data_IF_448295628367
#
_entry.id   IF_448295628367
#
_cell.length_a   1.000
_cell.length_b   1.000
_cell.length_c   1.000
_cell.angle_alpha   90.00
_cell.angle_beta   90.00
_cell.angle_gamma   90.00
#
_symmetry.space_group_name_H-M   'P 1'
#
loop_
_entity.id
_entity.type
_entity.pdbx_description
1 polymer ?
#
# COMPACT_ATOMS: atom_id res chain seq x y z
N UNK A 1 10.81 -0.26 -5.26
CA UNK A 1 9.84 -0.76 -4.34
C UNK A 1 9.51 -2.63 -4.25
N UNK A 2 9.95 -3.04 -3.37
CA UNK A 2 10.46 -5.02 -3.47
C UNK A 2 8.63 -5.56 -4.25
N UNK A 3 8.06 -4.81 -2.90
CA UNK A 3 6.36 -5.73 -2.90
C UNK A 3 5.66 -5.77 -4.51
N UNK A 4 5.72 -4.57 -4.72
CA UNK A 4 5.04 -4.74 -6.43
C UNK A 4 5.65 -5.27 -7.62
N UNK A 5 7.18 -5.58 -7.34
CA UNK A 5 7.81 -6.68 -7.90
C UNK A 5 7.68 -8.35 -7.15
N UNK A 6 6.58 -8.30 -6.04
CA UNK A 6 6.91 -9.70 -6.10
C UNK A 6 5.00 -9.94 -6.12
N UNK A 7 3.89 -9.43 -5.77
CA UNK A 7 2.68 -9.07 -6.24
C UNK A 7 2.32 -8.28 -7.29
N UNK A 8 1.33 -8.40 -7.87
CA UNK A 8 0.65 -7.24 -8.75
C UNK A 8 0.96 -6.79 -10.13
N UNK A 9 0.90 -6.08 -10.76
CA UNK A 9 0.91 -5.55 -12.58
C UNK A 9 1.99 -6.15 -13.01
N UNK A 10 3.17 -5.99 -12.19
CA UNK A 10 4.54 -5.76 -12.51
C UNK A 10 5.22 -7.35 -11.70
N UNK A 11 4.11 -8.47 -10.97
CA UNK A 11 5.39 -8.98 -10.61
C UNK A 11 6.15 -9.90 -11.33
N UNK A 12 7.13 -10.07 -11.31
CA UNK A 12 8.23 -10.77 -11.86
C UNK A 12 8.09 -12.52 -12.22
N UNK A 13 7.25 -13.06 -11.02
CA UNK A 13 6.38 -14.59 -11.11
C UNK A 13 5.15 -13.94 -11.54
N UNK A 14 5.21 -14.84 -12.49
CA UNK A 14 3.91 -14.92 -13.77
C UNK A 14 2.33 -15.41 -13.32
N UNK A 15 2.57 -16.29 -12.24
CA UNK A 15 1.55 -16.66 -11.32
C UNK A 15 1.14 -15.64 -10.02
N UNK A 16 1.80 -14.77 -10.35
CA UNK A 16 2.09 -13.29 -8.92
C UNK A 16 1.69 -12.51 -9.81
N UNK A 17 1.41 -12.21 -10.84
CA UNK A 17 0.78 -11.23 -11.82
C UNK A 17 -0.73 -10.99 -11.42
N UNK A 18 -1.16 -9.89 -10.83
CA UNK A 18 -2.23 -9.89 -10.38
C UNK A 18 -2.59 -8.15 -10.24
N UNK A 19 -4.25 -7.81 -10.07
CA UNK A 19 -4.92 -6.91 -10.10
C UNK A 19 -3.84 -5.81 -9.02
N UNK A 20 -3.60 -4.06 -9.05
CA UNK A 20 -3.38 -3.62 -8.38
C UNK A 20 -3.70 -3.51 -6.77
N UNK A 21 -4.98 -3.75 -6.39
CA UNK A 21 -5.40 -3.47 -5.50
C UNK A 21 -4.85 -4.78 -4.32
N UNK A 22 -4.34 -5.81 -4.64
CA UNK A 22 -3.88 -6.77 -3.99
C UNK A 22 -2.25 -6.43 -2.95
N UNK A 23 -1.59 -5.58 -4.29
CA UNK A 23 -0.03 -4.72 -4.01
C UNK A 23 -0.57 -3.91 -2.49
N UNK A 24 -1.70 -3.11 -3.22
CA UNK A 24 -2.42 -2.20 -1.85
C UNK A 24 -2.96 -2.46 -1.11
N UNK A 25 -3.14 -3.54 -0.96
CA UNK A 25 -4.16 -4.70 0.51
C UNK A 25 -2.77 -4.92 1.17
N UNK A 26 -1.39 -5.44 0.42
CA UNK A 26 -0.41 -6.29 0.93
C UNK A 26 0.25 -4.99 1.61
N UNK A 27 0.33 -3.92 1.06
CA UNK A 27 1.35 -2.54 1.58
C UNK A 27 0.29 -2.16 2.92
N UNK A 28 -0.96 -2.19 3.25
CA UNK A 28 -1.44 -1.67 4.19
C UNK A 28 -1.74 -2.44 5.26
N UNK A 29 -1.33 -3.67 5.45
CA UNK A 29 -1.59 -5.04 6.03
C UNK A 29 -0.11 -4.76 6.68
N UNK A 30 1.00 -4.93 5.54
CA UNK A 30 2.25 -4.48 5.99
C UNK A 30 2.60 -3.63 7.32
N UNK A 31 2.14 -2.22 6.87
CA UNK A 31 2.31 -1.26 7.47
C UNK A 31 1.51 -1.06 8.74
N UNK A 32 0.11 -2.07 8.91
CA UNK A 32 -0.80 -1.89 10.19
C UNK A 32 -0.07 -2.76 10.98
N UNK A 33 0.70 -3.76 10.73
CA UNK A 33 0.91 -4.67 11.38
C UNK A 33 2.61 -3.80 12.35
N UNK A 34 2.84 -3.29 11.22
CA UNK A 34 4.41 -2.69 11.56
C UNK A 34 4.46 -0.87 13.12
N UNK A 35 3.18 -0.86 12.88
CA UNK A 35 2.82 0.31 13.95
C UNK A 35 2.68 -0.32 15.63
N UNK A 36 2.18 -1.44 15.62
CA UNK A 36 1.99 -1.97 16.93
C UNK A 36 3.19 -2.85 17.40
N UNK A 37 3.91 -3.42 15.96
CA UNK A 37 4.74 -4.31 16.62
C UNK A 37 6.30 -4.57 16.11
N UNK A 38 7.30 -4.49 16.42
CA UNK A 38 8.64 -4.58 15.77
C UNK A 38 9.04 -5.33 15.23
N UNK A 39 10.09 -4.84 14.72
CA UNK A 39 11.27 -4.99 13.46
C UNK A 39 11.99 -6.07 13.70
N UNK A 40 12.22 -5.77 15.11
CA UNK A 40 13.38 -6.29 15.89
C UNK A 40 12.83 -7.56 16.47
N UNK A 41 11.25 -8.30 16.73
CA UNK A 41 10.93 -9.31 16.88
C UNK A 41 10.38 -10.42 15.75
N UNK A 42 9.95 -9.73 14.91
CA UNK A 42 9.45 -10.27 13.06
C UNK A 42 10.41 -9.59 12.46
N UNK A 43 10.42 -10.51 11.33
CA UNK A 43 10.94 -10.12 9.76
C UNK A 43 10.44 -9.48 8.59
N UNK A 44 10.81 -8.50 8.66
CA UNK A 44 10.38 -7.80 7.83
C UNK A 44 10.28 -8.19 6.54
N UNK A 45 11.10 -9.19 6.25
CA UNK A 45 10.64 -9.97 4.87
C UNK A 45 9.69 -10.96 4.67
N UNK A 46 9.87 -11.71 5.99
CA UNK A 46 8.64 -12.73 6.11
C UNK A 46 7.26 -12.14 6.46
N UNK A 47 7.32 -10.87 6.86
CA UNK A 47 5.50 -10.36 6.62
C UNK A 47 4.78 -9.28 6.06
N UNK A 48 6.00 -9.27 5.18
CA UNK A 48 5.64 -8.80 3.78
C UNK A 48 5.36 -9.76 2.42
N UNK A 49 5.99 -10.67 2.89
CA UNK A 49 5.39 -12.12 1.97
C UNK A 49 4.10 -12.58 2.44
N UNK A 50 3.97 -12.39 3.44
CA UNK A 50 2.84 -13.14 4.46
C UNK A 50 1.35 -12.38 3.94
N UNK A 51 1.55 -10.83 4.12
CA UNK A 51 1.19 -10.19 3.94
C UNK A 51 0.45 -9.87 2.08
N UNK A 52 1.40 -10.45 1.39
CA UNK A 52 1.13 -10.50 -0.30
C UNK A 52 -0.34 -12.06 0.08
N UNK A 53 0.52 -12.70 0.63
CA UNK A 53 -0.13 -13.75 0.52
C UNK A 53 -1.54 -13.95 1.32
N UNK A 54 -1.81 -13.11 2.48
CA UNK A 54 -2.97 -12.78 3.31
C UNK A 54 -3.92 -12.00 2.10
N UNK A 55 -3.03 -10.89 1.64
CA UNK A 55 -4.27 -10.39 0.65
C UNK A 55 -4.82 -10.85 -0.44
N UNK A 56 -4.16 -11.91 -1.18
CA UNK A 56 -4.57 -12.11 -2.43
C UNK A 56 -5.81 -13.90 -1.62
N UNK A 57 -6.15 -13.86 -0.12
CA UNK A 57 -7.07 -14.63 -0.15
C UNK A 57 -8.05 -13.53 0.23
N UNK A 58 -7.69 -12.14 1.06
CA UNK A 58 -9.09 -10.81 1.09
C UNK A 58 -9.40 -10.30 -0.17
N UNK A 59 -8.65 -10.75 -1.08
CA UNK A 59 -9.02 -10.01 -2.13
C UNK A 59 -9.71 -10.84 -3.41
N UNK A 60 -10.24 -11.83 -2.92
CA UNK A 60 -10.63 -13.12 -3.54
C UNK A 60 -9.87 -13.09 -5.07
N UNK A 61 -7.99 -13.70 -4.68
CA UNK A 61 -7.32 -13.80 -5.73
C UNK A 61 -6.24 -14.82 -5.33
N UNK A 62 -6.90 -16.18 -4.63
CA UNK A 62 -6.19 -16.79 -3.95
C UNK A 62 -5.04 -17.63 -4.67
N UNK A 63 -3.57 -17.57 -3.98
CA UNK A 63 -2.40 -17.93 -4.86
C UNK A 63 -1.93 -19.06 -3.49
N UNK A 64 -1.15 -19.90 -4.21
CA UNK A 64 -0.30 -20.97 -3.59
C UNK A 64 0.62 -20.45 -3.25
N UNK A 65 0.98 -20.69 -1.81
CA UNK A 65 2.26 -20.21 -0.84
C UNK A 65 3.77 -20.60 -1.99
N UNK A 66 3.17 -21.93 -2.38
CA UNK A 66 4.74 -22.11 -3.52
C UNK A 66 5.26 -21.10 -4.33
N UNK A 67 4.21 -20.27 -5.08
CA UNK A 67 4.56 -19.43 -5.90
C UNK A 67 5.19 -18.11 -5.22
N UNK A 68 4.76 -17.74 -4.26
CA UNK A 68 5.37 -16.69 -3.27
C UNK A 68 7.01 -16.88 -2.84
N UNK A 69 6.89 -18.31 -2.46
CA UNK A 69 8.50 -18.80 -2.59
C UNK A 69 9.28 -18.56 -3.53
N UNK A 70 8.85 -19.21 -4.78
CA UNK A 70 9.61 -19.27 -5.85
C UNK A 70 9.68 -17.57 -6.38
N UNK A 71 8.75 -16.60 -6.28
CA UNK A 71 8.68 -15.05 -6.43
C UNK A 71 9.94 -14.46 -5.74
N UNK A 72 10.13 -15.16 -4.47
CA UNK A 72 11.17 -14.55 -3.40
C UNK A 72 12.42 -15.04 -3.61
N UNK A 73 12.70 -16.45 -3.93
CA UNK A 73 13.69 -16.46 -4.70
C UNK A 73 14.12 -15.63 -6.15
N UNK A 74 13.35 -15.93 -6.85
CA UNK A 74 13.73 -15.04 -8.18
C UNK A 74 13.96 -13.13 -7.68
N UNK A 75 13.55 -12.82 -7.08
CA UNK A 75 13.95 -12.02 -6.16
C UNK A 75 15.36 -11.57 -5.38
N UNK A 76 16.06 -13.10 -5.14
CA UNK A 76 17.70 -12.78 -4.84
C UNK A 76 17.47 -12.80 -3.10
N UNK A 77 15.88 -12.87 -2.49
CA UNK A 77 15.54 -12.87 -1.28
C UNK A 77 14.18 -13.45 -0.69
N UNK A 78 15.27 -15.31 -0.58
CA UNK A 78 14.24 -16.27 -0.21
C UNK A 78 13.41 -16.37 0.78
N UNK A 79 12.16 -16.64 0.92
CA UNK A 79 11.41 -17.16 2.45
C UNK A 79 10.47 -18.03 1.73
N UNK A 80 10.95 -19.10 2.99
CA UNK A 80 9.86 -20.64 2.69
C UNK A 80 8.46 -20.23 2.91
N UNK A 81 8.04 -21.54 2.58
CA UNK A 81 6.46 -21.57 2.96
C UNK A 81 6.23 -22.10 4.36
N UNK A 82 7.00 -21.98 5.14
CA UNK A 82 6.72 -22.61 6.49
C UNK A 82 6.76 -21.06 7.13
N UNK A 83 8.07 -20.27 6.88
CA UNK A 83 8.37 -18.92 7.58
C UNK A 83 7.23 -18.29 6.86
N UNK A 84 6.29 -18.48 5.77
CA UNK A 84 5.47 -17.77 5.06
C UNK A 84 3.75 -18.19 6.20
N UNK A 85 3.79 -19.59 6.11
CA UNK A 85 2.66 -19.90 6.92
C UNK A 85 2.65 -18.96 8.63
N UNK A 86 3.52 -19.08 9.16
CA UNK A 86 4.18 -18.86 10.48
C UNK A 86 3.99 -17.37 10.83
N UNK A 87 4.48 -16.60 9.63
CA UNK A 87 4.28 -15.05 9.56
C UNK A 87 2.70 -14.36 9.40
N UNK A 88 1.83 -15.45 8.69
CA UNK A 88 0.51 -14.86 8.06
C UNK A 88 -0.02 -14.58 9.56
N UNK A 89 0.23 -16.31 10.30
CA UNK A 89 -0.57 -15.92 11.91
C UNK A 89 -0.24 -15.31 12.44
N UNK A 90 0.85 -14.62 12.49
CA UNK A 90 1.13 -13.49 13.50
C UNK A 90 1.29 -12.26 12.55
N UNK A 91 0.81 -12.19 11.63
CA UNK A 91 -0.18 -11.06 11.08
C UNK A 91 -1.20 -10.35 11.10
N UNK A 92 -1.81 -11.71 11.05
CA UNK A 92 -2.95 -11.59 11.71
C UNK A 92 -3.61 -11.33 12.78
N UNK A 93 -3.18 -11.77 13.62
CA UNK A 93 -2.94 -10.89 14.88
C UNK A 93 -2.64 -9.77 15.43
N UNK A 94 -1.43 -9.51 14.74
CA UNK A 94 -1.22 -7.87 14.57
C UNK A 94 -1.92 -6.90 14.11
N UNK A 95 -2.88 -7.24 13.15
CA UNK A 95 -3.33 -6.32 12.91
C UNK A 95 -5.09 -6.71 13.03
N UNK A 96 -4.99 -7.19 14.44
CA UNK A 96 -6.29 -7.65 14.95
C UNK A 96 -7.64 -8.40 14.37
N UNK A 97 -7.33 -8.87 12.86
CA UNK A 97 -8.19 -9.25 12.17
C UNK A 97 -8.88 -8.24 11.09
N UNK A 98 -8.55 -7.52 11.24
CA UNK A 98 -8.97 -5.83 10.08
C UNK A 98 -8.25 -6.01 8.79
N UNK A 99 -9.17 -6.63 7.98
CA UNK A 99 -8.76 -7.25 6.86
C UNK A 99 -9.42 -6.14 5.49
N UNK A 100 -10.69 -5.85 6.32
CA UNK A 100 -10.78 -4.73 5.50
C UNK A 100 -10.20 -3.48 5.14
N UNK A 101 -10.15 -3.36 3.87
CA UNK A 101 -8.47 -2.74 2.96
C UNK A 101 -9.56 -1.58 2.02
N UNK A 102 -9.79 -0.36 2.05
CA UNK A 102 -10.08 0.73 1.06
C UNK A 102 -8.68 1.42 0.05
N UNK A 103 -9.35 1.56 -0.99
CA UNK A 103 -8.06 2.05 -1.97
C UNK A 103 -8.44 3.19 -2.92
N UNK A 104 -7.54 3.74 -2.98
CA UNK A 104 -8.04 5.43 -3.59
C UNK A 104 -8.18 4.93 -5.25
N UNK A 105 -7.85 3.86 -5.65
CA UNK A 105 -7.84 3.71 -7.26
C UNK A 105 -9.61 3.39 -7.31
N UNK A 106 -10.60 3.08 -6.40
CA UNK A 106 -11.47 2.91 -6.72
C UNK A 106 -12.43 4.23 -6.62
N UNK A 107 -11.80 5.51 -5.96
CA UNK A 107 -12.08 6.69 -6.13
C UNK A 107 -11.67 7.38 -6.98
N UNK A 108 -10.47 7.44 -7.47
CA UNK A 108 -10.17 8.07 -8.75
C UNK A 108 -10.80 7.40 -9.57
N UNK A 109 -11.12 6.40 -10.18
CA UNK A 109 -11.93 5.55 -10.99
C UNK A 109 -13.35 6.45 -10.83
N UNK A 110 -14.07 6.56 -9.54
CA UNK A 110 -15.42 6.99 -9.43
C UNK A 110 -15.51 8.57 -9.56
N UNK A 111 -14.53 9.32 -9.07
CA UNK A 111 -14.50 10.12 -9.67
C UNK A 111 -14.26 11.16 -10.95
N UNK A 112 -13.48 10.11 -11.90
CA UNK A 112 -13.69 10.29 -13.06
C UNK A 112 -14.60 10.48 -14.19
N UNK A 113 -15.50 9.10 -13.68
CA UNK A 113 -16.67 8.82 -13.86
C UNK A 113 -17.90 9.60 -13.79
N UNK A 114 -18.15 10.21 -12.82
CA UNK A 114 -18.72 11.37 -12.39
C UNK A 114 -18.44 12.44 -13.08
N UNK A 115 -17.34 12.73 -13.08
CA UNK A 115 -16.57 13.77 -13.85
C UNK A 115 -17.11 13.77 -15.51
N UNK A 116 -16.93 13.10 -16.08
CA UNK A 116 -17.44 12.31 -17.13
C UNK A 116 -19.48 12.61 -17.40
N UNK A 117 -19.76 12.33 -16.44
CA UNK A 117 -21.80 12.43 -16.46
C UNK A 117 -21.66 14.12 -16.51
N UNK A 118 -20.88 14.74 -15.08
CA UNK A 118 -21.16 16.04 -14.92
C UNK A 118 -20.48 17.29 -16.37
N UNK A 119 -19.87 16.66 -16.56
CA UNK A 119 -19.48 17.89 -17.47
C UNK A 119 -20.10 18.43 -19.38
N UNK A 120 -21.35 17.20 -19.27
CA UNK A 120 -22.09 17.30 -19.76
C UNK A 120 -23.35 18.18 -20.09
N UNK A 121 -23.63 18.78 -19.04
CA UNK A 121 -24.81 19.40 -18.25
C UNK A 121 -24.34 20.99 -18.50
N UNK A 122 -24.97 21.97 -18.33
CA UNK A 122 -24.57 23.27 -18.63
C UNK A 122 -23.35 23.62 -18.27
N UNK A 123 -23.69 23.10 -16.13
CA UNK A 123 -23.14 24.28 -15.00
C UNK A 123 -21.74 23.07 -15.42
N UNK A 124 -21.76 22.37 -15.99
CA UNK A 124 -20.31 21.52 -15.74
C UNK A 124 -19.15 21.61 -17.45
N UNK A 125 -20.12 22.05 -17.95
CA UNK A 125 -19.10 22.54 -19.15
C UNK A 125 -18.39 24.06 -19.10
N UNK A 126 -18.65 24.64 -18.28
CA UNK A 126 -17.97 25.96 -17.46
C UNK A 126 -16.58 25.27 -16.95
N UNK A 127 -16.50 24.21 -16.49
CA UNK A 127 -15.34 24.11 -15.48
C UNK A 127 -14.37 23.36 -16.28
N UNK A 128 -14.52 23.30 -17.44
CA UNK A 128 -13.46 22.47 -18.16
C UNK A 128 -13.21 23.84 -19.31
N UNK A 129 -12.04 23.87 -19.37
CA UNK A 129 -11.18 25.11 -20.12
C UNK A 129 -9.99 24.40 -20.92
N UNK A 130 -9.83 24.36 -22.06
CA UNK A 130 -9.22 24.13 -23.11
C UNK A 130 -8.00 25.43 -23.73
N UNK A 131 -6.34 24.92 -23.40
CA UNK A 131 -5.22 25.80 -22.88
C UNK A 131 -5.26 26.30 -24.37
N UNK A 132 -5.70 25.71 -25.35
CA UNK A 132 -5.87 26.32 -27.01
C UNK A 132 -6.73 27.28 -27.03
N UNK A 133 -8.22 27.77 -25.82
CA UNK A 133 -8.18 28.83 -26.27
C UNK A 133 -9.88 28.45 -27.12
N UNK A 134 -10.23 27.13 -27.09
CA UNK A 134 -11.53 26.52 -27.95
C UNK A 134 -12.10 26.17 -26.53
N UNK A 135 -13.53 26.98 -27.04
CA UNK A 135 -14.54 27.03 -26.49
C UNK A 135 -15.81 25.76 -26.54
N UNK A 136 -16.03 25.35 -28.04
CA UNK A 136 -17.25 25.00 -28.68
C UNK A 136 -17.07 23.66 -28.42
N UNK A 137 -16.12 23.01 -28.42
CA UNK A 137 -15.38 21.68 -28.15
C UNK A 137 -16.24 21.17 -27.11
N UNK A 138 -16.78 19.97 -27.03
CA UNK A 138 -17.34 19.48 -26.05
C UNK A 138 -16.02 17.71 -25.41
N UNK A 139 -15.70 18.35 -24.11
CA UNK A 139 -14.89 17.11 -23.40
C UNK A 139 -15.92 15.36 -23.62
N UNK A 140 -15.40 14.89 -24.46
CA UNK A 140 -15.35 13.36 -24.60
C UNK A 140 -14.49 12.51 -23.22
N UNK A 141 -14.87 11.36 -23.18
CA UNK A 141 -14.18 10.36 -22.16
C UNK A 141 -12.82 10.08 -22.22
N UNK A 142 -12.20 10.65 -23.19
CA UNK A 142 -11.20 10.48 -24.19
C UNK A 142 -10.01 11.72 -23.24
N UNK A 143 -10.66 12.54 -23.29
CA UNK A 143 -9.72 13.86 -22.89
C UNK A 143 -9.72 13.66 -21.40
N UNK A 144 -10.52 13.00 -20.64
CA UNK A 144 -10.43 12.50 -19.06
C UNK A 144 -8.90 11.68 -19.00
N UNK A 145 -9.19 10.66 -20.15
CA UNK A 145 -8.02 9.54 -19.88
C UNK A 145 -6.40 10.04 -18.98
N UNK A 146 -6.11 10.89 -19.82
CA UNK A 146 -4.71 11.47 -19.32
C UNK A 146 -4.69 12.16 -18.13
N UNK A 147 -5.76 12.77 -17.09
CA UNK A 147 -6.03 12.62 -15.72
C UNK A 147 -5.90 11.42 -14.89
N UNK A 148 -7.06 10.63 -15.29
CA UNK A 148 -7.51 9.90 -15.11
C UNK A 148 -5.62 8.29 -14.55
N UNK A 149 -5.31 8.46 -15.55
CA UNK A 149 -4.16 7.61 -15.63
C UNK A 149 -2.89 8.16 -15.20
N UNK A 150 -2.77 9.60 -14.99
CA UNK A 150 -1.76 10.19 -14.20
C UNK A 150 -1.57 9.99 -12.78
N UNK A 151 -3.25 10.07 -12.49
CA UNK A 151 -3.76 9.82 -11.02
C UNK A 151 -3.29 8.41 -10.70
N UNK A 152 -3.65 8.13 -11.64
CA UNK A 152 -3.75 6.27 -11.15
C UNK A 152 -2.15 5.49 -10.82
N UNK A 153 -1.13 6.93 -11.66
CA UNK A 153 0.48 6.44 -11.58
C UNK A 153 0.58 7.03 -10.01
N UNK A 154 0.24 8.34 -9.68
CA UNK A 154 0.37 8.41 -8.31
C UNK A 154 -0.20 7.83 -7.22
N UNK A 155 -1.07 7.32 -7.30
CA UNK A 155 -2.01 6.53 -6.31
C UNK A 155 -0.72 5.16 -6.58
N UNK A 156 -0.37 4.30 -7.50
CA UNK A 156 0.90 3.78 -7.40
C UNK A 156 2.10 4.09 -6.27
N UNK A 157 2.43 5.56 -6.38
CA UNK A 157 3.32 5.47 -5.26
C UNK A 157 3.10 5.61 -3.78
N UNK A 158 1.73 6.00 -3.71
CA UNK A 158 0.79 5.98 -2.20
C UNK A 158 0.92 5.34 -1.36
N UNK A 159 0.41 4.15 -2.17
CA UNK A 159 0.30 2.87 -1.63
C UNK A 159 1.26 2.35 -1.10
N UNK A 160 2.44 2.72 -1.49
CA UNK A 160 3.91 2.19 -0.45
C UNK A 160 4.53 3.36 0.43
N UNK A 161 3.31 4.54 0.96
CA UNK A 161 3.91 5.48 1.87
C UNK A 161 3.02 5.21 2.99
N UNK A 162 2.93 6.39 4.06
CA UNK A 162 2.07 6.25 5.06
C UNK A 162 0.86 7.19 4.86
N UNK A 163 0.17 7.85 4.11
CA UNK A 163 -0.95 8.76 3.37
C UNK A 163 -2.20 7.60 3.61
N UNK A 164 -1.89 6.05 2.95
CA UNK A 164 -3.27 5.43 3.47
C UNK A 164 -3.43 5.10 4.60
N UNK A 165 -2.59 5.29 5.36
CA UNK A 165 -2.75 5.52 6.86
C UNK A 165 -3.77 6.30 7.95
N UNK A 166 -3.17 7.86 7.29
CA UNK A 166 -3.43 9.18 7.73
C UNK A 166 -4.76 9.66 7.31
N UNK A 167 -5.37 9.27 5.77
CA UNK A 167 -6.15 9.67 4.69
C UNK A 167 -7.33 8.64 4.31
N UNK A 168 -8.27 9.68 4.10
CA UNK A 168 -9.58 8.76 3.50
C UNK A 168 -8.77 8.30 1.81
N UNK A 169 -9.38 7.57 0.91
CA UNK A 169 -9.56 6.79 0.25
C UNK A 169 -10.19 7.95 -0.96
N UNK A 170 -10.68 8.37 -0.43
CA UNK A 170 -12.08 9.85 -1.51
C UNK A 170 -10.96 10.63 -1.45
N UNK A 171 -10.39 11.56 -0.11
CA UNK A 171 -9.72 12.41 -0.03
C UNK A 171 -8.23 12.42 -0.73
N UNK A 172 -7.79 11.27 -1.17
CA UNK A 172 -6.63 10.60 -1.77
C UNK A 172 -6.62 10.96 -2.98
N UNK A 173 -7.81 10.02 -3.28
CA UNK A 173 -8.33 9.90 -4.86
C UNK A 173 -8.24 11.03 -5.34
N UNK A 174 -8.89 11.94 -4.73
CA UNK A 174 -9.39 13.34 -5.52
C UNK A 174 -8.51 14.26 -5.43
N UNK A 175 -7.15 14.30 -4.60
CA UNK A 175 -5.62 15.29 -4.55
C UNK A 175 -5.17 14.51 -5.66
N UNK A 176 -4.94 12.72 -5.64
CA UNK A 176 -4.36 12.68 -6.95
C UNK A 176 -4.79 13.12 -8.26
N UNK A 177 -6.00 13.28 -8.75
CA UNK A 177 -7.13 14.04 -9.91
C UNK A 177 -6.45 15.19 -10.04
N UNK A 178 -6.37 16.08 -9.08
CA UNK A 178 -5.85 18.00 -8.70
C UNK A 178 -4.59 17.74 -8.73
N UNK A 179 -3.77 16.84 -9.25
CA UNK A 179 -2.37 16.87 -8.84
C UNK A 179 -2.10 16.36 -10.60
N UNK A 180 -2.41 15.47 -10.89
CA UNK A 180 -3.07 15.00 -12.35
C UNK A 180 -3.10 16.29 -13.14
N UNK A 181 -4.33 16.76 -13.11
CA UNK A 181 -5.06 17.81 -13.73
C UNK A 181 -3.40 18.96 -14.01
N UNK A 182 -3.23 19.29 -12.81
CA UNK A 182 -2.31 19.94 -12.60
C UNK A 182 -1.20 20.18 -13.72
N UNK A 183 -0.53 18.89 -14.09
CA UNK A 183 0.44 18.40 -14.60
C UNK A 183 0.25 18.15 -15.91
N UNK A 184 -0.80 18.31 -16.34
CA UNK A 184 -1.21 18.40 -18.20
C UNK A 184 -0.64 19.30 -18.55
N UNK A 185 0.54 19.12 -19.75
CA UNK A 185 1.22 20.31 -20.73
C UNK A 185 0.63 20.85 -22.41
N UNK A 186 -0.37 19.33 -22.45
CA UNK A 186 -1.09 19.52 -23.76
C UNK A 186 -2.06 20.02 -23.88
N UNK A 187 -1.68 21.04 -24.67
CA UNK A 187 -3.18 21.88 -25.19
C UNK A 187 -4.26 21.83 -25.82
N UNK A 188 -4.31 20.29 -25.83
CA UNK A 188 -5.25 19.65 -26.80
C UNK A 188 -6.27 19.13 -25.19
N UNK A 189 -5.67 18.76 -24.19
CA UNK A 189 -6.85 18.22 -23.30
C UNK A 189 -7.36 19.73 -22.46
N UNK A 190 -8.17 19.13 -22.00
CA UNK A 190 -9.02 20.47 -21.27
C UNK A 190 -8.48 20.25 -19.94
N UNK A 191 -8.19 21.63 -19.19
CA UNK A 191 -8.19 21.51 -17.59
C UNK A 191 -9.38 22.11 -17.21
N UNK A 192 -9.88 20.58 -16.15
CA UNK A 192 -11.01 21.32 -15.03
C UNK A 192 -10.99 21.26 -13.96
N UNK A 193 -11.65 22.31 -13.23
CA UNK A 193 -11.61 23.45 -12.13
C UNK A 193 -12.15 22.13 -11.52
N UNK A 194 -11.49 21.30 -10.64
CA UNK A 194 -11.93 20.18 -9.54
C UNK A 194 -12.30 20.70 -8.44
N UNK A 195 -12.00 22.37 -8.23
CA UNK A 195 -12.38 22.81 -7.24
C UNK A 195 -13.66 23.62 -7.20
N UNK A 196 -14.19 23.79 -8.26
CA UNK A 196 -15.40 24.49 -8.71
C UNK A 196 -16.55 23.36 -8.50
N UNK A 197 -16.17 22.20 -9.18
CA UNK A 197 -16.79 20.84 -8.96
C UNK A 197 -16.99 20.75 -7.75
N UNK A 198 -16.25 20.18 -6.56
CA UNK A 198 -15.99 19.84 -5.45
C UNK A 198 -17.16 21.10 -4.69
N UNK A 199 -16.64 22.41 -5.20
CA UNK A 199 -18.19 23.16 -4.43
C UNK A 199 -19.44 23.26 -5.36
N UNK A 200 -19.80 22.58 -6.15
CA UNK A 200 -21.24 22.21 -6.42
C UNK A 200 -21.78 21.21 -5.76
N UNK A 201 -20.87 19.60 -5.56
CA UNK A 201 -20.89 18.58 -4.81
C UNK A 201 -21.06 18.62 -3.22
N UNK A 202 -20.71 19.87 -3.01
CA UNK A 202 -20.77 19.74 -1.39
C UNK A 202 -21.27 20.95 -0.96
N UNK A 203 -21.85 21.57 -0.03
CA UNK A 203 -22.22 22.38 0.77
C UNK A 203 -20.94 23.04 1.47
N UNK A 204 -21.67 24.59 1.76
CA UNK A 204 -20.16 25.23 2.15
C UNK A 204 -19.19 25.10 3.11
N UNK A 205 -19.69 24.17 4.08
CA UNK A 205 -18.80 23.73 5.56
C UNK A 205 -18.14 22.74 5.01
N UNK A 206 -18.53 21.24 4.15
CA UNK A 206 -17.98 20.56 3.90
C UNK A 206 -17.29 20.60 3.06
N UNK A 207 -17.17 21.55 1.89
CA UNK A 207 -16.51 22.22 0.88
C UNK A 207 -15.05 22.74 1.16
N UNK A 208 -15.34 23.58 2.01
CA UNK A 208 -14.20 24.10 3.03
C UNK A 208 -12.99 22.84 3.58
N UNK A 209 -13.71 22.43 4.38
CA UNK A 209 -12.87 21.11 5.27
C UNK A 209 -12.29 20.11 3.49
N UNK A 210 -12.86 20.00 2.72
CA UNK A 210 -12.23 19.02 1.45
C UNK A 210 -11.35 19.94 0.64
N UNK A 211 -11.09 20.67 0.76
CA UNK A 211 -10.49 21.95 0.39
C UNK A 211 -9.16 21.71 0.88
N UNK A 212 -9.51 22.57 2.20
CA UNK A 212 -7.94 22.14 2.91
C UNK A 212 -7.34 21.01 3.05
N UNK A 213 -8.55 19.97 3.22
CA UNK A 213 -7.45 18.46 3.02
C UNK A 213 -7.07 17.76 2.29
N UNK A 214 -7.77 18.19 0.94
CA UNK A 214 -7.27 18.10 -0.42
C UNK A 214 -5.89 18.81 -0.87
N UNK A 215 -5.89 19.83 -0.61
CA UNK A 215 -5.16 20.78 -0.73
C UNK A 215 -3.51 19.81 -0.16
N UNK A 216 -3.68 19.70 1.09
CA UNK A 216 -2.47 19.32 2.22
C UNK A 216 -1.96 18.19 1.50
N UNK A 217 -2.91 17.50 0.83
CA UNK A 217 -2.45 16.05 0.65
C UNK A 217 -1.90 15.98 -0.80
N UNK A 218 -2.56 16.98 -1.63
CA UNK A 218 -1.97 17.31 -3.02
C UNK A 218 -0.12 17.84 -3.01
N UNK A 219 0.30 18.10 -1.92
CA UNK A 219 1.69 18.73 -1.52
C UNK A 219 2.55 17.51 -1.13
N UNK A 220 1.64 17.00 -0.47
CA UNK A 220 2.19 15.60 0.26
C UNK A 220 2.60 14.75 -1.02
N UNK A 221 1.05 14.46 -2.36
CA UNK A 221 1.43 13.79 -3.37
C UNK A 221 3.02 14.40 -4.10
N UNK A 222 2.86 15.63 -4.40
CA UNK A 222 4.17 16.29 -4.98
C UNK A 222 5.09 16.13 -4.51
N UNK A 223 5.79 16.42 -2.82
CA UNK A 223 6.43 15.96 -2.40
C UNK A 223 7.27 14.58 -2.61
N UNK A 224 6.06 13.86 -2.39
CA UNK A 224 6.12 11.95 -2.68
C UNK A 224 7.11 11.58 -4.16
N UNK A 225 6.59 12.34 -5.05
CA UNK A 225 7.10 12.56 -6.64
C UNK A 225 8.69 12.94 -6.22
N UNK A 226 9.01 13.63 -5.59
CA UNK A 226 10.14 14.07 -5.29
C UNK A 226 11.28 13.77 -4.36
N UNK A 227 10.81 12.75 -3.85
CA UNK A 227 11.51 11.74 -2.92
C UNK A 227 11.76 12.04 -1.61
N UNK A 228 10.49 13.45 -1.04
CA UNK A 228 10.89 14.20 0.41
C UNK A 228 10.49 13.29 1.71
N UNK A 229 9.63 12.14 0.98
CA UNK A 229 8.87 11.55 1.81
C UNK A 229 9.18 10.02 1.64
N UNK A 230 9.98 9.63 1.26
CA UNK A 230 10.73 8.16 1.69
C UNK A 230 10.28 6.82 0.91
N UNK A 231 9.33 7.49 -0.13
CA UNK A 231 9.10 6.47 -0.88
C UNK A 231 9.15 5.89 -2.28
N UNK A 232 9.21 5.13 -2.49
CA UNK A 232 9.83 4.89 -3.83
C UNK A 232 11.23 5.06 -3.84
N UNK A 233 12.24 3.95 -3.41
CA UNK A 233 13.23 3.65 -3.69
C UNK A 233 14.30 5.21 -4.28
N UNK A 234 13.74 6.17 -3.65
CA UNK A 234 14.55 7.57 -4.27
C UNK A 234 15.51 7.58 -2.99
N UNK A 235 17.07 7.64 -3.88
CA UNK A 235 18.70 7.43 -2.96
C UNK A 235 18.16 6.74 -1.92
N UNK A 236 17.68 5.56 -1.92
CA UNK A 236 18.17 4.31 -0.62
C UNK A 236 19.47 3.95 -0.28
N UNK A 237 20.10 4.42 0.70
CA UNK A 237 21.58 4.33 0.31
C UNK A 237 21.14 2.94 1.14
N UNK A 238 21.94 1.99 0.09
CA UNK A 238 21.96 0.23 0.00
C UNK A 238 23.25 -0.08 0.84
N UNK A 239 23.87 0.47 1.51
CA UNK A 239 25.10 0.18 2.31
C UNK A 239 24.35 0.18 3.75
N UNK A 240 23.81 1.85 4.02
CA UNK A 240 22.97 1.84 5.45
C UNK A 240 21.93 0.94 5.44
N UNK A 241 21.54 0.66 4.53
CA UNK A 241 20.82 -0.88 4.44
C UNK A 241 20.72 -2.09 5.01
N UNK A 242 21.70 -1.97 4.37
CA UNK A 242 23.00 -3.17 4.49
C UNK A 242 23.38 -3.25 6.45
N UNK A 243 23.99 -2.42 6.77
CA UNK A 243 24.38 -2.34 8.48
C UNK A 243 23.02 -2.59 9.15
N UNK A 244 21.78 -1.80 8.70
CA UNK A 244 21.02 -2.18 9.52
C UNK A 244 20.22 -3.45 9.36
N UNK A 245 19.88 -4.03 8.57
CA UNK A 245 19.49 -5.81 8.13
C UNK A 245 20.49 -6.25 8.97
N UNK A 246 21.94 -6.22 9.16
CA UNK A 246 23.29 -6.84 9.86
C UNK A 246 23.19 -6.82 11.09
N UNK A 247 22.66 -6.02 11.82
CA UNK A 247 21.78 -5.40 13.40
C UNK A 247 20.80 -6.08 13.51
N UNK A 248 20.04 -6.03 13.01
CA UNK A 248 18.69 -6.67 12.92
C UNK A 248 18.90 -8.11 13.44
N UNK A 249 19.58 -8.90 12.25
CA UNK A 249 19.73 -10.23 12.26
C UNK A 249 20.30 -10.89 13.53
N UNK A 250 21.38 -9.73 14.20
CA UNK A 250 22.44 -9.79 15.40
C UNK A 250 21.33 -9.98 16.62
N UNK A 251 20.29 -9.04 16.14
CA UNK A 251 19.13 -8.58 17.62
C UNK A 251 18.31 -10.23 17.69
N UNK A 252 17.41 -10.75 16.27
CA UNK A 252 16.75 -11.67 16.39
C UNK A 252 17.36 -12.93 16.79
N UNK A 253 18.51 -13.03 16.50
CA UNK A 253 19.47 -14.55 16.46
C UNK A 253 19.88 -14.49 18.46
N UNK A 254 20.52 -13.15 18.78
CA UNK A 254 20.21 -13.25 20.11
C UNK A 254 19.30 -13.98 21.31
N UNK A 255 18.01 -13.83 20.90
CA UNK A 255 16.77 -14.41 21.45
C UNK A 255 16.24 -15.70 20.96
N UNK A 256 16.40 -16.21 19.89
CA UNK A 256 16.40 -17.67 19.58
C UNK A 256 17.93 -18.85 20.01
N UNK A 257 18.86 -17.85 20.57
CA UNK A 257 19.77 -18.32 21.52
C UNK A 257 19.02 -18.53 22.94
N UNK A 258 18.91 -17.02 23.88
CA UNK A 258 18.27 -17.62 24.68
C UNK A 258 17.28 -17.99 24.82
N UNK A 259 15.72 -18.25 24.22
CA UNK A 259 14.98 -19.22 24.27
C UNK A 259 15.59 -21.22 24.03
N UNK A 260 16.44 -20.96 23.27
CA UNK A 260 17.45 -22.57 23.37
C UNK A 260 17.87 -22.89 24.84
N UNK A 261 18.73 -21.79 25.43
CA UNK A 261 19.32 -21.56 26.84
C UNK A 261 18.27 -22.10 27.59
N UNK A 262 16.98 -21.61 27.60
CA UNK A 262 16.08 -21.84 28.49
C UNK A 262 15.23 -22.94 28.25
N UNK A 263 14.87 -23.01 26.95
CA UNK A 263 14.50 -24.60 27.00
C UNK A 263 15.55 -26.21 27.55
N UNK A 264 16.61 -25.76 27.15
CA UNK A 264 17.72 -26.77 28.18
C UNK A 264 18.07 -26.50 29.52
N UNK A 265 17.61 -25.37 30.26
CA UNK A 265 17.65 -25.47 31.72
C UNK A 265 16.38 -26.10 32.35
N UNK A 266 15.44 -25.62 31.48
CA UNK A 266 13.93 -26.06 32.29
C UNK A 266 13.63 -27.44 31.69
N UNK A 267 14.63 -28.62 30.91
CA UNK A 267 14.30 -29.87 30.77
C UNK A 267 15.54 -30.68 31.97
N UNK A 268 16.05 -30.00 33.30
CA UNK A 268 17.30 -30.43 33.38
C UNK A 268 16.48 -30.52 35.11
N UNK A 269 15.02 -30.32 35.71
CA UNK A 269 14.40 -30.06 37.10
C UNK A 269 12.99 -31.08 37.04
N UNK A 270 13.30 -32.03 36.11
CA UNK A 270 11.73 -32.99 36.13
C UNK A 270 12.06 -34.42 36.15
N UNK A 271 13.37 -35.13 36.63
CA UNK A 271 13.41 -36.38 36.69
C UNK A 271 14.81 -36.37 37.96
N UNK A 272 13.51 -36.64 39.29
CA UNK A 272 14.37 -36.72 41.09
C UNK A 272 12.88 -37.08 41.78
N UNK A 273 12.93 -38.47 42.48
CA UNK A 273 12.21 -38.22 43.18
C UNK A 273 10.27 -38.73 42.65
N UNK A 274 10.00 -40.64 42.68
CA UNK A 274 9.16 -41.16 42.81
C UNK A 274 9.71 -42.56 42.87
N UNK A 275 10.78 -42.96 43.87
CA UNK A 275 10.71 -44.47 44.50
C UNK A 275 10.16 -44.44 45.88
N UNK A 276 8.97 -44.63 46.32
CA UNK A 276 8.37 -45.27 47.68
C UNK A 276 7.45 -46.30 47.13
N UNK A 277 7.58 -47.65 47.52
CA UNK A 277 7.52 -48.68 48.20
C UNK A 277 6.10 -49.53 48.44
N UNK A 278 6.31 -50.58 47.54
CA UNK A 278 4.99 -51.77 47.91
C UNK A 278 5.70 -52.23 48.98
N UNK A 279 5.01 -52.42 50.16
CA UNK A 279 4.41 -53.46 50.71
C UNK A 279 3.26 -52.93 51.41
N UNK A 280 2.62 -54.06 51.93
CA UNK A 280 1.67 -54.54 52.60
C UNK A 280 -0.23 -53.63 52.16
#
# INVERSE_FOLDING_TARGET
>A
AKLPSLIGPLAQNPYLRRDVKITATAALLFRRFFLSNSVMLHDPKAIMVAAAFLAAKVEDAMTEVRHLEEGTKMMNSPVSQTEILQSEFALLEGIHCDLLCFHPYKAVLAFTEDLRTYIKSDKGRSLAKFPNGETNRLVVGKDLKPMHDGARQMVDDVIVSDIPLMYSPGHVGLAALMVANDQLTDPAIPRIDLLGYIEYRFDGKDYNYIKQQVTEISDLLKGLKQGKYGCGNHNVDLAKLKVVHKKLKKSRSGDKKKKKRKAATGAGEGSGESKRSKEE
#
